data_IF_484520884504
#
_entry.id   IF_484520884504
#
_cell.length_a   1.000
_cell.length_b   1.000
_cell.length_c   1.000
_cell.angle_alpha   90.00
_cell.angle_beta   90.00
_cell.angle_gamma   90.00
#
_symmetry.space_group_name_H-M   'P 1'
#
loop_
_entity.id
_entity.type
_entity.pdbx_description
1 polymer ?
#
# COMPACT_ATOMS: atom_id res chain seq x y z
N UNK A 1 12.89 -7.89 26.36
CA UNK A 1 14.14 -6.97 26.35
C UNK A 1 14.75 -7.20 24.99
N UNK A 2 14.74 -5.92 24.08
CA UNK A 2 14.89 -6.19 22.46
C UNK A 2 13.97 -6.18 21.31
N UNK A 3 13.05 -5.21 20.78
CA UNK A 3 13.21 -3.76 20.74
C UNK A 3 13.29 -3.51 19.13
N UNK A 4 11.82 -3.13 18.78
CA UNK A 4 11.96 -2.67 17.34
C UNK A 4 12.26 -1.45 17.03
N UNK A 5 13.36 -1.17 16.23
CA UNK A 5 13.77 0.30 15.85
C UNK A 5 12.44 0.94 14.70
N UNK A 6 12.41 1.73 15.36
CA UNK A 6 11.72 3.30 15.21
C UNK A 6 12.90 4.43 14.87
N UNK A 7 12.45 5.04 13.17
CA UNK A 7 13.36 5.82 13.11
C UNK A 7 12.59 6.94 13.71
N UNK A 8 13.41 8.30 14.46
CA UNK A 8 12.29 9.65 14.04
C UNK A 8 13.23 10.46 13.31
N UNK A 9 12.94 11.43 12.47
CA UNK A 9 13.63 12.47 11.88
C UNK A 9 12.90 13.52 12.59
N UNK A 10 13.52 14.28 13.54
CA UNK A 10 13.39 15.46 14.20
C UNK A 10 14.55 16.16 13.64
N UNK A 11 13.68 17.50 12.63
CA UNK A 11 14.82 18.14 11.86
C UNK A 11 14.44 19.58 13.04
N UNK A 12 14.95 19.90 14.05
CA UNK A 12 15.38 21.32 14.50
C UNK A 12 16.18 22.39 13.31
N UNK A 13 15.19 23.50 13.20
CA UNK A 13 16.27 24.26 12.08
C UNK A 13 16.12 25.83 13.21
N UNK A 14 17.17 26.00 14.12
CA UNK A 14 16.64 27.60 15.04
C UNK A 14 17.39 28.85 13.83
N UNK A 15 16.75 29.99 14.32
CA UNK A 15 16.72 31.07 14.36
C UNK A 15 17.49 32.14 15.31
N UNK A 16 18.25 33.07 14.96
CA UNK A 16 18.43 34.00 16.25
C UNK A 16 17.25 35.23 16.47
N UNK A 17 17.25 35.94 17.55
CA UNK A 17 16.43 36.54 18.07
C UNK A 17 17.52 38.26 17.35
N UNK A 18 16.80 39.46 17.06
CA UNK A 18 17.59 40.64 17.89
C UNK A 18 16.11 41.32 17.92
N UNK A 19 15.99 41.97 19.21
CA UNK A 19 15.18 42.83 20.32
C UNK A 19 15.28 44.09 19.30
N UNK A 20 14.46 45.24 19.47
CA UNK A 20 14.67 47.04 19.65
C UNK A 20 13.23 47.39 20.06
N UNK A 21 12.95 48.09 21.59
CA UNK A 21 11.81 48.51 21.87
C UNK A 21 12.48 49.87 21.56
N UNK A 22 11.75 50.76 21.19
CA UNK A 22 11.71 52.21 21.57
C UNK A 22 10.14 53.09 21.83
N UNK A 23 9.55 53.38 22.95
CA UNK A 23 8.57 53.73 23.25
C UNK A 23 8.66 55.38 23.10
N UNK A 24 7.77 56.29 23.02
CA UNK A 24 7.38 57.52 23.44
C UNK A 24 6.32 58.39 22.71
N UNK A 25 5.02 58.84 23.84
CA UNK A 25 3.84 59.52 23.83
C UNK A 25 3.43 60.48 22.62
N UNK A 26 2.48 60.38 23.06
CA UNK A 26 1.10 61.46 22.68
C UNK A 26 1.53 63.11 22.25
N UNK A 27 1.05 63.02 20.95
CA UNK A 27 0.05 64.55 20.60
C UNK A 27 -1.42 64.06 20.16
N UNK A 28 -2.39 64.54 20.17
CA UNK A 28 -3.50 64.45 19.58
C UNK A 28 -3.61 65.76 18.46
N UNK A 29 -4.04 65.45 17.12
CA UNK A 29 -4.42 66.66 16.09
C UNK A 29 -5.11 65.90 15.10
N UNK A 30 -6.78 66.47 15.35
CA UNK A 30 -7.61 65.94 14.35
C UNK A 30 -7.62 66.92 13.23
N UNK A 31 -7.54 66.04 11.83
CA UNK A 31 -7.68 66.38 10.68
C UNK A 31 -8.34 65.05 10.05
N UNK A 32 -9.53 65.36 9.38
CA UNK A 32 -10.82 64.69 9.08
C UNK A 32 -10.50 65.01 7.31
N UNK A 33 -10.33 63.39 6.98
CA UNK A 33 -11.25 63.33 5.54
C UNK A 33 -10.49 61.59 5.04
N UNK A 34 -11.56 61.07 4.26
CA UNK A 34 -12.65 60.24 4.35
C UNK A 34 -12.60 58.62 4.73
N UNK A 35 -13.74 58.08 4.53
CA UNK A 35 -14.01 56.69 4.87
C UNK A 35 -13.56 55.83 3.43
N UNK A 36 -12.79 55.26 3.22
CA UNK A 36 -12.61 54.35 2.03
C UNK A 36 -13.74 52.99 2.40
N UNK A 37 -15.19 53.71 1.82
CA UNK A 37 -16.19 52.48 1.55
C UNK A 37 -15.81 52.11 0.74
N UNK A 38 -14.93 51.19 0.45
CA UNK A 38 -14.91 49.64 -0.09
C UNK A 38 -16.53 49.27 -0.84
N UNK A 39 -17.08 50.16 -1.89
CA UNK A 39 -18.46 50.13 -1.90
C UNK A 39 -18.75 48.61 -2.73
N UNK A 40 -20.15 48.25 -2.13
CA UNK A 40 -20.89 46.36 -2.27
C UNK A 40 -20.51 45.74 -3.47
N UNK A 41 -19.79 46.38 -4.70
CA UNK A 41 -19.44 45.84 -5.68
C UNK A 41 -18.44 44.69 -5.61
N UNK A 42 -17.72 44.63 -4.89
CA UNK A 42 -16.82 43.33 -4.89
C UNK A 42 -17.11 41.99 -4.19
N UNK A 43 -18.18 42.20 -3.11
CA UNK A 43 -19.33 40.72 -3.05
C UNK A 43 -19.91 40.19 -3.96
N UNK A 44 -20.72 40.82 -4.98
CA UNK A 44 -21.30 39.46 -6.07
C UNK A 44 -20.33 38.84 -7.22
N UNK A 45 -19.25 39.17 -6.71
CA UNK A 45 -18.25 38.30 -8.03
C UNK A 45 -17.73 37.20 -7.39
N UNK A 46 -17.11 37.68 -5.91
CA UNK A 46 -16.70 36.63 -5.21
C UNK A 46 -17.23 35.39 -5.40
N UNK A 47 -18.31 35.33 -4.27
CA UNK A 47 -19.22 34.24 -4.38
C UNK A 47 -19.94 33.40 -5.20
N UNK A 48 -20.15 33.77 -6.58
CA UNK A 48 -20.01 32.71 -7.62
C UNK A 48 -18.88 32.11 -7.84
N UNK A 49 -17.43 32.34 -8.05
CA UNK A 49 -16.61 32.49 -8.42
C UNK A 49 -15.84 31.05 -7.25
N UNK A 50 -16.47 31.41 -6.13
CA UNK A 50 -16.23 30.29 -4.83
C UNK A 50 -17.06 28.98 -5.32
N UNK A 51 -18.17 29.14 -5.61
CA UNK A 51 -19.08 28.34 -5.92
C UNK A 51 -18.70 27.35 -6.89
N UNK A 52 -18.32 28.22 -8.00
CA UNK A 52 -17.60 27.35 -9.07
C UNK A 52 -16.48 26.18 -8.87
N UNK A 53 -15.75 27.30 -8.13
CA UNK A 53 -14.30 26.13 -7.59
C UNK A 53 -14.73 25.29 -7.02
N UNK A 54 -15.52 25.31 -5.82
CA UNK A 54 -15.55 24.48 -4.60
C UNK A 54 -16.78 22.96 -5.94
N UNK A 55 -17.76 23.36 -7.41
CA UNK A 55 -18.08 22.63 -7.41
C UNK A 55 -17.00 21.90 -8.68
N UNK A 56 -15.77 22.53 -9.10
CA UNK A 56 -15.46 22.24 -9.87
C UNK A 56 -14.22 21.10 -9.61
N UNK A 57 -13.67 21.21 -8.09
CA UNK A 57 -13.37 20.54 -7.06
C UNK A 57 -14.19 19.15 -6.61
N UNK A 58 -15.45 19.02 -6.22
CA UNK A 58 -16.25 18.06 -6.30
C UNK A 58 -16.60 17.42 -7.79
N UNK A 59 -16.74 17.49 -8.54
CA UNK A 59 -16.70 17.54 -9.84
C UNK A 59 -15.25 16.82 -10.50
N UNK A 60 -14.44 17.24 -9.83
CA UNK A 60 -12.95 16.33 -10.64
C UNK A 60 -13.57 14.76 -10.55
N UNK A 61 -13.57 14.44 -11.63
CA UNK A 61 -13.48 12.68 -11.23
C UNK A 61 -11.90 12.19 -11.17
N UNK A 62 -11.51 12.12 -9.88
CA UNK A 62 -9.77 12.23 -9.63
C UNK A 62 -9.88 12.08 -8.78
N UNK A 63 -10.33 10.98 -8.19
CA UNK A 63 -9.33 9.78 -6.65
C UNK A 63 -10.30 8.50 -7.05
N UNK A 64 -10.79 7.72 -7.91
CA UNK A 64 -10.64 6.83 -8.16
C UNK A 64 -9.61 5.60 -8.29
N UNK A 65 -9.57 5.50 -6.67
CA UNK A 65 -8.29 4.86 -6.08
C UNK A 65 -7.67 3.51 -6.79
N UNK A 66 -6.71 3.53 -7.42
CA UNK A 66 -6.58 1.68 -7.85
C UNK A 66 -6.66 1.01 -6.25
N UNK A 67 -7.62 0.27 -6.62
CA UNK A 67 -8.18 -0.59 -5.17
C UNK A 67 -8.27 -2.55 -5.55
N UNK A 68 -7.60 -3.00 -4.28
CA UNK A 68 -8.05 -4.39 -4.53
C UNK A 68 -9.41 -4.41 -3.85
N UNK A 69 -10.50 -5.40 -4.40
CA UNK A 69 -11.66 -5.52 -3.40
C UNK A 69 -11.93 -7.05 -3.80
N UNK A 70 -11.13 -7.71 -2.28
CA UNK A 70 -12.17 -9.10 -2.07
C UNK A 70 -12.76 -9.42 -1.40
N UNK A 71 -13.89 -9.42 -2.20
CA UNK A 71 -15.71 -9.68 -1.26
C UNK A 71 -15.91 -8.58 -0.89
N UNK A 72 -15.58 -8.28 0.77
CA UNK A 72 -16.09 -7.30 1.44
C UNK A 72 -14.82 -6.55 1.94
N UNK A 73 -13.37 -7.04 1.64
CA UNK A 73 -12.37 -6.13 1.91
C UNK A 73 -12.05 -5.31 0.48
N UNK A 74 -11.74 -4.16 1.12
CA UNK A 74 -11.23 -3.57 0.41
C UNK A 74 -9.62 -2.88 0.79
N UNK A 75 -8.43 -2.61 -0.09
CA UNK A 75 -7.43 -2.44 -0.24
C UNK A 75 -6.95 -1.09 -1.36
N UNK A 76 -7.19 0.01 -0.65
CA UNK A 76 -6.73 1.37 -1.22
C UNK A 76 -5.26 1.67 -1.49
N UNK A 77 -4.82 2.27 -2.67
CA UNK A 77 -3.61 2.56 -2.59
C UNK A 77 -2.56 1.59 -2.54
N UNK A 78 -2.44 0.28 -2.83
CA UNK A 78 -1.30 -0.78 -3.97
C UNK A 78 -1.85 -0.73 -5.28
N UNK A 79 -0.77 -0.06 -5.86
CA UNK A 79 -0.85 -0.20 -7.90
C UNK A 79 -0.21 -1.56 -7.77
N UNK A 80 -1.14 -1.98 -8.43
CA UNK A 80 -0.62 -3.72 -8.87
C UNK A 80 0.38 -3.85 -9.89
N UNK A 81 0.46 -2.94 -10.84
CA UNK A 81 1.44 -2.38 -11.80
C UNK A 81 2.87 -2.26 -11.30
N UNK A 82 2.88 -1.62 -10.45
CA UNK A 82 4.00 -1.99 -9.15
C UNK A 82 5.02 -2.82 -8.54
N UNK A 83 3.52 -3.55 -8.44
CA UNK A 83 3.70 -5.10 -7.55
C UNK A 83 4.65 -5.91 -8.82
N UNK A 84 3.85 -6.07 -9.81
CA UNK A 84 4.22 -6.95 -10.77
C UNK A 84 5.82 -6.35 -11.56
N UNK A 85 5.99 -5.13 -11.48
CA UNK A 85 7.59 -4.41 -11.90
C UNK A 85 8.36 -4.95 -10.84
N UNK A 86 7.69 -4.82 -9.37
CA UNK A 86 9.04 -4.97 -8.63
C UNK A 86 9.29 -6.56 -8.95
N UNK A 87 8.55 -7.39 -8.82
CA UNK A 87 8.79 -8.50 -9.16
C UNK A 87 9.44 -9.18 -9.84
N UNK A 88 9.35 -8.45 -11.08
CA UNK A 88 10.16 -8.70 -12.34
C UNK A 88 11.41 -8.68 -11.95
N UNK A 89 11.97 -7.46 -12.29
CA UNK A 89 12.76 -6.79 -11.79
C UNK A 89 13.81 -8.22 -10.75
N UNK A 90 12.74 -8.25 -9.84
CA UNK A 90 13.74 -9.58 -8.73
C UNK A 90 14.16 -10.71 -9.55
N UNK A 91 12.48 -11.44 -10.13
CA UNK A 91 12.96 -12.93 -10.97
C UNK A 91 14.17 -12.94 -11.99
N UNK A 92 13.98 -11.67 -12.82
CA UNK A 92 15.17 -11.48 -13.55
C UNK A 92 16.68 -11.70 -13.24
N UNK A 93 16.55 -10.71 -12.59
CA UNK A 93 18.25 -10.53 -11.50
C UNK A 93 18.85 -11.67 -10.98
N UNK A 94 18.06 -12.27 -10.47
CA UNK A 94 17.98 -13.39 -9.61
C UNK A 94 18.22 -14.93 -10.39
N UNK A 95 17.87 -14.78 -11.61
CA UNK A 95 17.71 -16.13 -12.36
C UNK A 95 16.72 -16.88 -11.52
N UNK A 96 15.64 -16.53 -10.94
CA UNK A 96 14.61 -17.66 -10.60
C UNK A 96 13.61 -18.14 -11.47
N UNK A 97 14.18 -19.20 -12.19
CA UNK A 97 13.63 -20.14 -12.72
C UNK A 97 12.71 -21.25 -11.90
N UNK A 98 11.35 -21.47 -12.30
CA UNK A 98 10.68 -22.52 -11.82
C UNK A 98 11.05 -23.84 -12.50
N UNK A 99 12.77 -24.28 -12.01
CA UNK A 99 13.16 -25.26 -12.75
C UNK A 99 12.00 -26.69 -12.55
N UNK A 100 11.33 -27.18 -11.70
CA UNK A 100 10.21 -28.00 -11.73
C UNK A 100 8.75 -27.95 -11.60
N UNK A 101 8.66 -27.67 -12.94
CA UNK A 101 7.77 -27.53 -13.76
C UNK A 101 6.61 -29.09 -13.57
N UNK A 102 6.70 -30.30 -12.97
CA UNK A 102 6.07 -31.25 -12.50
C UNK A 102 5.03 -30.82 -10.90
N UNK A 103 5.24 -29.75 -10.62
CA UNK A 103 4.65 -29.47 -9.75
C UNK A 103 3.82 -28.27 -9.99
N UNK A 104 3.09 -27.54 -9.01
CA UNK A 104 2.97 -26.34 -8.96
C UNK A 104 1.96 -26.06 -7.18
N UNK A 105 2.85 -25.06 -7.33
CA UNK A 105 1.86 -24.91 -5.55
C UNK A 105 0.52 -23.81 -5.45
N UNK A 106 0.64 -22.84 -6.31
CA UNK A 106 -0.30 -22.19 -6.46
C UNK A 106 -1.31 -23.25 -7.48
N UNK A 107 -2.12 -23.90 -7.15
CA UNK A 107 -2.62 -24.92 -8.49
C UNK A 107 -3.98 -24.61 -8.53
N UNK A 108 -4.55 -24.70 -9.52
CA UNK A 108 -5.66 -24.44 -10.01
C UNK A 108 -7.36 -25.00 -9.16
N UNK A 109 -7.18 -25.75 -8.60
CA UNK A 109 -7.72 -26.14 -7.20
C UNK A 109 -7.55 -25.38 -6.13
N UNK A 110 -6.43 -24.50 -5.88
CA UNK A 110 -6.52 -24.01 -4.44
C UNK A 110 -7.09 -21.83 -5.36
N UNK A 111 -6.65 -21.73 -6.77
CA UNK A 111 -6.97 -19.75 -7.29
C UNK A 111 -8.16 -20.44 -8.00
N UNK A 112 -8.53 -21.13 -9.05
CA UNK A 112 -9.79 -21.39 -9.41
C UNK A 112 -11.17 -21.27 -8.58
N UNK A 113 -12.13 -20.37 -9.26
CA UNK A 113 -13.58 -20.64 -8.81
C UNK A 113 -13.75 -20.08 -7.48
N UNK A 114 -12.73 -19.04 -7.15
CA UNK A 114 -12.57 -18.78 -5.61
C UNK A 114 -13.50 -17.56 -5.80
N UNK A 115 -14.96 -17.90 -4.43
CA UNK A 115 -15.98 -17.17 -4.42
C UNK A 115 -15.67 -15.62 -4.01
N UNK A 116 -16.31 -14.19 -3.97
CA UNK A 116 -16.12 -13.09 -3.16
C UNK A 116 -15.81 -13.50 -1.92
N UNK A 117 -16.77 -14.40 -0.90
CA UNK A 117 -16.75 -15.09 0.00
C UNK A 117 -15.41 -15.52 0.67
N UNK A 118 -14.85 -15.90 0.11
CA UNK A 118 -13.45 -16.75 0.06
C UNK A 118 -12.43 -16.18 -0.25
N UNK A 119 -12.24 -15.24 -1.28
CA UNK A 119 -10.79 -14.20 -1.66
C UNK A 119 -10.31 -13.23 -0.53
N UNK A 120 -10.91 -12.59 0.38
CA UNK A 120 -10.42 -12.21 0.85
C UNK A 120 -9.79 -13.09 2.03
N UNK A 121 -10.52 -14.79 2.73
CA UNK A 121 -9.82 -15.07 3.75
C UNK A 121 -8.45 -15.42 3.09
N UNK A 122 -8.62 -16.04 1.59
CA UNK A 122 -7.67 -16.90 1.03
C UNK A 122 -6.40 -15.98 0.53
N UNK A 123 -6.49 -14.92 0.53
CA UNK A 123 -5.40 -13.63 -0.07
C UNK A 123 -4.44 -13.40 1.16
N UNK A 124 -5.62 -13.29 2.32
CA UNK A 124 -4.50 -13.01 3.68
C UNK A 124 -4.00 -14.44 3.71
N UNK A 125 -4.22 -15.22 4.38
CA UNK A 125 -3.52 -16.66 4.34
C UNK A 125 -2.03 -16.55 3.43
N UNK A 126 -2.41 -17.00 2.13
CA UNK A 126 -1.84 -16.84 1.22
C UNK A 126 -0.30 -15.49 1.61
N UNK A 127 -1.14 -14.12 1.46
CA UNK A 127 0.25 -13.49 1.55
C UNK A 127 0.99 -13.53 2.92
N UNK A 128 0.25 -13.63 4.11
CA UNK A 128 0.57 -13.98 5.35
C UNK A 128 2.24 -15.44 5.17
N UNK A 129 1.43 -16.46 4.40
CA UNK A 129 2.53 -17.40 4.28
C UNK A 129 3.85 -16.91 3.38
N UNK A 130 3.34 -16.38 2.59
CA UNK A 130 4.85 -15.54 1.93
C UNK A 130 5.40 -14.67 2.49
N UNK A 131 5.00 -14.03 3.04
CA UNK A 131 5.86 -12.85 4.48
C UNK A 131 6.62 -13.64 5.53
N UNK A 132 5.52 -14.63 6.12
CA UNK A 132 6.63 -15.51 7.35
C UNK A 132 7.63 -16.94 6.79
N UNK A 133 7.29 -17.45 5.55
CA UNK A 133 7.89 -17.61 5.39
C UNK A 133 8.72 -17.89 4.07
N UNK A 134 8.51 -18.05 3.03
CA UNK A 134 9.32 -17.44 1.90
C UNK A 134 9.74 -16.15 1.58
N UNK A 135 9.62 -14.95 2.13
CA UNK A 135 10.15 -13.73 2.38
C UNK A 135 11.32 -13.94 3.44
N UNK A 136 10.69 -14.36 4.48
CA UNK A 136 11.80 -14.66 5.66
C UNK A 136 12.71 -15.13 5.19
N UNK A 137 13.22 -16.24 4.54
CA UNK A 137 14.20 -16.96 4.12
C UNK A 137 14.90 -16.33 3.13
N UNK A 138 14.15 -16.06 1.90
CA UNK A 138 15.09 -15.63 0.67
C UNK A 138 16.10 -13.78 0.98
N UNK A 139 15.70 -13.44 2.36
CA UNK A 139 16.37 -12.27 2.37
C UNK A 139 17.82 -12.25 2.35
N UNK A 140 18.65 -13.19 2.65
CA UNK A 140 19.84 -13.35 2.40
C UNK A 140 20.39 -13.58 0.48
N UNK A 141 19.51 -13.93 0.25
CA UNK A 141 19.99 -13.81 -1.33
C UNK A 141 19.43 -12.47 -2.01
N UNK A 142 18.20 -11.95 -1.58
CA UNK A 142 17.96 -11.00 -2.26
C UNK A 142 19.26 -9.62 -2.07
N UNK A 143 19.94 -9.77 -0.47
CA UNK A 143 20.79 -8.81 -0.09
C UNK A 143 22.36 -9.41 -1.20
N UNK A 144 22.63 -10.71 -1.42
CA UNK A 144 23.79 -10.64 -2.67
C UNK A 144 23.53 -10.60 -3.99
N UNK A 145 22.08 -10.46 -4.06
CA UNK A 145 21.91 -9.99 -5.61
C UNK A 145 21.50 -8.10 -5.93
N UNK A 146 21.74 -7.26 -4.13
CA UNK A 146 21.50 -5.95 -4.20
C UNK A 146 20.26 -5.75 -4.78
N UNK A 147 19.27 -6.69 -4.59
CA UNK A 147 18.00 -6.10 -5.10
C UNK A 147 16.53 -5.66 -3.69
N UNK A 148 17.32 -5.05 -2.70
CA UNK A 148 16.84 -4.44 -1.39
C UNK A 148 15.18 -3.31 -1.65
N UNK A 149 16.27 -2.97 -2.95
CA UNK A 149 14.80 -1.77 -3.40
C UNK A 149 12.84 -2.39 -3.48
N UNK A 150 13.39 -3.17 -5.34
CA UNK A 150 12.28 -4.19 -5.42
C UNK A 150 11.75 -5.17 -4.31
N UNK A 151 12.75 -5.95 -3.70
CA UNK A 151 12.15 -6.64 -2.60
C UNK A 151 11.51 -6.06 -1.55
N UNK A 152 11.65 -4.82 -0.99
CA UNK A 152 11.50 -4.03 0.12
C UNK A 152 9.98 -3.66 -0.77
N UNK A 153 10.14 -3.04 -2.13
CA UNK A 153 8.71 -2.44 -2.41
C UNK A 153 7.33 -3.97 -2.65
N UNK A 154 8.07 -5.16 -3.11
CA UNK A 154 6.68 -6.04 -2.51
C UNK A 154 6.25 -6.70 -1.00
N UNK A 155 7.56 -6.67 -0.13
CA UNK A 155 7.33 -7.29 0.99
C UNK A 155 6.46 -6.64 1.94
N UNK A 156 6.07 -4.47 1.74
CA UNK A 156 6.12 -3.67 2.32
C UNK A 156 4.57 -3.83 1.57
N UNK A 157 4.47 -3.40 0.42
CA UNK A 157 2.68 -3.99 0.29
C UNK A 157 2.21 -5.06 0.49
N UNK A 158 2.79 -6.34 0.51
CA UNK A 158 2.08 -7.46 1.22
C UNK A 158 1.68 -7.35 2.43
N UNK A 159 2.89 -7.20 3.09
CA UNK A 159 2.27 -6.40 4.58
C UNK A 159 1.45 -5.66 4.34
N UNK A 160 1.02 -4.68 3.99
CA UNK A 160 0.44 -2.71 4.10
C UNK A 160 -1.01 -4.11 3.61
N UNK A 161 -1.02 -5.08 2.42
CA UNK A 161 -2.47 -5.30 2.03
C UNK A 161 -2.92 -6.69 3.64
N UNK A 162 -2.37 -7.29 3.94
CA UNK A 162 -2.75 -7.60 5.11
C UNK A 162 -2.71 -7.48 6.00
N UNK A 163 -2.26 -6.41 6.43
CA UNK A 163 -2.70 -4.82 7.53
C UNK A 163 -4.16 -4.96 7.46
N UNK A 164 -4.84 -4.80 6.42
CA UNK A 164 -6.02 -4.20 5.49
C UNK A 164 -7.27 -5.51 5.47
N UNK A 165 -6.83 -6.21 4.88
CA UNK A 165 -7.71 -7.76 5.30
C UNK A 165 -7.73 -8.44 6.64
N UNK A 166 -7.30 -7.35 7.75
CA UNK A 166 -7.71 -8.01 9.18
C UNK A 166 -8.51 -8.59 9.44
N UNK A 167 -8.69 -10.03 9.65
CA UNK A 167 -10.09 -10.55 9.44
C UNK A 167 -10.18 -10.95 11.22
N UNK A 168 -11.85 -10.05 11.63
CA UNK A 168 -12.31 -10.89 12.99
C UNK A 168 -12.82 -12.42 13.15
N UNK A 169 -11.87 -12.54 14.21
CA UNK A 169 -11.12 -14.07 14.29
C UNK A 169 -13.04 -15.29 14.60
N UNK A 170 -13.95 -14.54 14.64
CA UNK A 170 -15.53 -15.44 13.88
C UNK A 170 -15.43 -16.11 12.95
N UNK A 171 -15.21 -15.52 12.08
CA UNK A 171 -15.39 -15.05 10.62
C UNK A 171 -14.06 -16.70 9.96
N UNK A 172 -14.09 -17.72 10.46
CA UNK A 172 -13.37 -18.70 9.41
C UNK A 172 -14.09 -18.73 8.10
N UNK A 173 -13.58 -18.80 7.04
CA UNK A 173 -14.10 -19.38 5.68
C UNK A 173 -13.72 -20.38 5.51
N UNK A 174 -14.39 -21.93 5.66
CA UNK A 174 -13.66 -23.22 5.79
C UNK A 174 -13.14 -23.79 4.35
N UNK A 175 -13.55 -23.28 3.59
CA UNK A 175 -13.46 -23.49 1.87
C UNK A 175 -12.31 -23.01 1.49
N UNK A 176 -11.83 -21.48 2.00
CA UNK A 176 -10.75 -20.92 1.72
C UNK A 176 -9.99 -21.17 2.61
N UNK A 177 -9.89 -22.02 3.96
CA UNK A 177 -9.23 -22.26 4.73
C UNK A 177 -8.54 -23.60 4.09
N UNK A 178 -9.45 -24.92 3.13
CA UNK A 178 -8.95 -25.89 3.10
C UNK A 178 -8.25 -25.92 1.39
N UNK A 179 -8.39 -24.92 0.88
CA UNK A 179 -7.70 -24.49 -0.37
C UNK A 179 -6.71 -23.83 0.18
N UNK A 180 -6.44 -23.04 1.34
CA UNK A 180 -4.85 -22.62 2.10
C UNK A 180 -4.07 -23.80 2.53
N UNK A 181 -5.28 -25.20 3.02
CA UNK A 181 -4.16 -26.53 3.60
C UNK A 181 -3.43 -27.28 2.07
N UNK A 182 -4.30 -27.10 0.88
CA UNK A 182 -3.82 -27.92 -0.30
C UNK A 182 -2.63 -26.97 -0.84
N UNK A 183 -2.72 -26.04 -0.78
CA UNK A 183 -1.10 -24.83 -1.39
C UNK A 183 -0.05 -25.59 -0.19
N UNK A 184 -0.53 -25.69 1.27
CA UNK A 184 0.36 -25.63 2.19
C UNK A 184 0.89 -26.72 1.96
N UNK A 185 0.06 -27.64 1.96
CA UNK A 185 0.36 -29.33 2.17
C UNK A 185 1.58 -29.59 0.63
N UNK A 186 0.73 -29.55 -0.09
CA UNK A 186 1.96 -28.94 -1.22
C UNK A 186 3.33 -28.18 -1.46
N UNK A 187 3.42 -27.59 -0.31
CA UNK A 187 4.87 -27.06 0.06
C UNK A 187 5.49 -27.73 0.62
N UNK A 188 4.93 -28.54 1.65
CA UNK A 188 5.06 -29.39 2.24
C UNK A 188 6.11 -30.49 1.62
N UNK A 189 5.13 -31.03 0.60
CA UNK A 189 6.13 -32.18 -0.06
C UNK A 189 7.46 -32.37 -0.96
N UNK A 190 7.74 -30.80 -0.82
CA UNK A 190 9.22 -30.31 -1.29
C UNK A 190 10.13 -30.43 -0.53
N UNK A 191 11.37 -30.47 -0.70
CA UNK A 191 12.04 -30.23 0.09
C UNK A 191 12.51 -28.59 0.02
N UNK A 192 13.05 -27.94 0.93
CA UNK A 192 12.73 -26.47 1.58
C UNK A 192 13.21 -25.86 0.74
N UNK A 193 14.33 -25.45 0.57
CA UNK A 193 15.17 -24.96 -0.46
C UNK A 193 14.36 -24.81 -2.05
N UNK A 194 13.65 -25.90 -2.12
CA UNK A 194 13.25 -26.08 -3.62
C UNK A 194 11.92 -25.78 -3.60
N UNK A 195 11.16 -25.67 -2.16
CA UNK A 195 9.90 -25.10 -1.82
C UNK A 195 9.69 -24.25 -2.39
N UNK A 196 11.11 -23.34 -1.22
CA UNK A 196 11.08 -21.78 -1.01
C UNK A 196 11.42 -20.76 -2.66
N UNK A 197 12.56 -21.47 -3.13
CA UNK A 197 12.47 -21.26 -4.99
C UNK A 197 11.31 -21.12 -6.02
N UNK A 198 10.53 -22.30 -4.87
CA UNK A 198 9.07 -22.26 -6.23
C UNK A 198 8.57 -21.71 -5.67
N UNK A 199 7.80 -21.17 -4.53
CA UNK A 199 6.90 -20.59 -4.33
C UNK A 199 7.21 -19.19 -4.58
N UNK A 200 8.48 -18.75 -4.29
CA UNK A 200 8.76 -17.69 -4.72
C UNK A 200 9.00 -17.07 -6.14
N UNK A 201 9.11 -18.21 -6.88
CA UNK A 201 9.22 -18.41 -8.37
C UNK A 201 7.72 -17.77 -8.94
N UNK A 202 6.79 -18.27 -8.21
CA UNK A 202 4.95 -18.10 -8.63
C UNK A 202 4.37 -16.98 -8.06
N UNK A 203 5.47 -16.56 -7.56
CA UNK A 203 4.53 -14.90 -7.15
C UNK A 203 4.08 -14.28 -8.14
N UNK A 204 4.35 -14.20 -9.41
CA UNK A 204 3.99 -14.09 -10.45
C UNK A 204 2.25 -14.32 -10.74
N UNK A 205 2.28 -16.02 -10.61
CA UNK A 205 0.74 -16.29 -10.57
C UNK A 205 -0.08 -15.40 -9.52
N UNK A 206 0.31 -15.55 -7.76
CA UNK A 206 0.17 -14.68 -7.07
C UNK A 206 -0.14 -13.80 -7.48
N UNK A 207 0.41 -12.89 -7.61
CA UNK A 207 0.04 -11.12 -8.52
C UNK A 207 -1.09 -11.22 -9.34
N UNK A 208 -0.99 -12.33 -10.42
CA UNK A 208 -2.26 -12.15 -11.62
C UNK A 208 -3.40 -12.55 -11.19
N UNK A 209 -3.28 -13.77 -10.14
CA UNK A 209 -4.96 -14.15 -9.66
C UNK A 209 -5.79 -12.91 -8.61
N UNK A 210 -4.10 -11.94 -7.89
CA UNK A 210 -5.10 -10.82 -7.39
C UNK A 210 -5.41 -9.57 -8.20
N UNK A 211 -4.84 -9.61 -9.44
CA UNK A 211 -5.27 -8.78 -10.52
C UNK A 211 -6.82 -9.06 -10.63
N UNK A 212 -7.40 -10.02 -10.60
CA UNK A 212 -8.81 -10.60 -10.92
C UNK A 212 -9.74 -9.71 -9.74
N UNK A 213 -9.35 -8.77 -8.78
CA UNK A 213 -9.70 -8.23 -7.83
C UNK A 213 -9.54 -6.81 -7.66
N UNK A 214 -8.63 -6.56 -8.91
CA UNK A 214 -8.22 -5.23 -9.41
C UNK A 214 -8.96 -4.33 -9.45
N UNK A 215 -9.55 -2.82 -9.12
CA UNK A 215 -10.29 -1.94 -9.90
C UNK A 215 -9.29 -0.68 -10.11
N UNK A 216 -9.96 0.23 -11.17
CA UNK A 216 -9.60 1.27 -11.79
C UNK A 216 -10.37 2.26 -11.28
#
# INVERSE_FOLDING_TARGET
VRGCAVFPFHRKTQAPEVSQTVSFTSASFLSALPLLQMGPWLQMVASPYLIVTLLLWSSLPGLWGQEFQFGPCRVEGVALPRLLEAFRTVKETMQIQDNITSVRLLQREVLQDVSDAESCYLVHDLLKFYLSTVFKNYSHKIAEFKMLPSFSTLANNFLFIVSKLQLSMSRLNDSAHRRFLLFKSTFKQLEMETALSKAFGEVDILLTWMGKFYRL
#
